data_IF_176830563690
#
_entry.id   IF_176830563690
#
_cell.length_a   1.000
_cell.length_b   1.000
_cell.length_c   1.000
_cell.angle_alpha   90.00
_cell.angle_beta   90.00
_cell.angle_gamma   90.00
#
_symmetry.space_group_name_H-M   'P 1'
#
loop_
_entity.id
_entity.type
_entity.pdbx_description
1 polymer ?
#
# COMPACT_ATOMS: atom_id res chain seq x y z
N UNK A 1 52.91 2.81 49.75
CA UNK A 1 52.86 1.36 49.07
C UNK A 1 51.90 1.07 49.17
N UNK A 2 50.64 1.71 48.19
CA UNK A 2 50.32 1.10 46.46
C UNK A 2 50.47 -0.13 46.17
N UNK A 3 49.64 -1.25 46.13
CA UNK A 3 49.16 -1.58 45.12
C UNK A 3 48.21 -3.26 45.27
N UNK A 4 47.40 -3.46 43.97
CA UNK A 4 46.79 -4.50 43.71
C UNK A 4 45.18 -4.71 44.10
N UNK A 5 44.02 -3.91 43.64
CA UNK A 5 42.79 -4.34 43.32
C UNK A 5 42.63 -3.97 41.93
N UNK A 6 43.11 -4.75 40.91
CA UNK A 6 42.40 -4.75 39.63
C UNK A 6 42.75 -6.55 39.11
N UNK A 7 41.61 -6.55 38.55
CA UNK A 7 41.58 -7.65 37.22
C UNK A 7 40.75 -8.60 37.17
N UNK A 8 39.27 -8.59 37.02
CA UNK A 8 38.60 -9.75 36.75
C UNK A 8 37.19 -8.90 36.10
N UNK A 9 37.03 -7.68 35.73
CA UNK A 9 36.52 -7.77 34.47
C UNK A 9 37.00 -7.92 33.18
N UNK A 10 36.42 -7.97 32.30
CA UNK A 10 36.79 -7.85 31.16
C UNK A 10 36.72 -9.12 29.84
N UNK A 11 36.44 -10.27 30.19
CA UNK A 11 36.37 -11.51 29.01
C UNK A 11 34.78 -12.18 28.89
N UNK A 12 34.59 -11.76 29.39
CA UNK A 12 32.62 -12.30 29.25
C UNK A 12 31.65 -11.29 28.89
N UNK A 13 32.12 -9.95 29.00
CA UNK A 13 30.97 -9.09 28.35
C UNK A 13 31.42 -8.39 26.89
N UNK A 14 32.89 -8.98 26.70
CA UNK A 14 32.77 -8.80 24.88
C UNK A 14 32.14 -10.32 24.23
N UNK A 15 32.27 -10.84 24.20
CA UNK A 15 31.80 -11.88 23.78
C UNK A 15 29.91 -11.79 23.26
N UNK A 16 29.58 -11.55 24.85
CA UNK A 16 27.70 -10.67 24.26
C UNK A 16 28.07 -9.61 23.75
N UNK A 17 28.66 -8.79 23.64
CA UNK A 17 28.47 -7.68 22.51
C UNK A 17 28.68 -8.41 21.25
N UNK A 18 29.57 -9.14 20.65
CA UNK A 18 30.16 -9.78 19.17
C UNK A 18 29.14 -10.43 19.06
N UNK A 19 28.20 -10.90 19.96
CA UNK A 19 26.93 -11.88 19.48
C UNK A 19 25.68 -11.55 18.88
N UNK A 20 25.50 -10.09 19.49
CA UNK A 20 24.60 -9.17 19.33
C UNK A 20 24.46 -8.07 17.71
N UNK A 21 26.17 -8.21 17.79
CA UNK A 21 26.65 -7.37 16.24
C UNK A 21 25.99 -7.97 14.90
N UNK A 22 26.78 -9.36 15.40
CA UNK A 22 26.41 -10.57 14.16
C UNK A 22 25.12 -10.78 13.92
N UNK A 23 24.14 -10.67 14.75
CA UNK A 23 22.53 -10.75 14.68
C UNK A 23 21.92 -9.81 13.91
N UNK A 24 22.25 -8.55 13.98
CA UNK A 24 21.64 -6.99 13.09
C UNK A 24 21.94 -7.93 11.65
N UNK A 25 23.46 -8.23 11.44
CA UNK A 25 23.48 -8.53 10.02
C UNK A 25 22.71 -9.81 9.02
N UNK A 26 21.73 -9.98 9.63
CA UNK A 26 20.95 -10.77 8.28
C UNK A 26 19.40 -10.61 8.49
N UNK A 27 19.53 -9.11 8.82
CA UNK A 27 18.39 -8.44 7.58
C UNK A 27 18.60 -9.16 5.78
N UNK A 28 18.30 -10.36 5.92
CA UNK A 28 18.26 -10.88 4.83
C UNK A 28 17.84 -9.87 3.63
N UNK A 29 17.87 -9.73 2.18
CA UNK A 29 17.87 -8.63 1.52
C UNK A 29 16.29 -9.57 0.87
N UNK A 30 15.02 -9.20 1.46
CA UNK A 30 13.94 -9.72 0.92
C UNK A 30 13.63 -8.99 -0.61
N UNK A 31 14.01 -9.79 -1.84
CA UNK A 31 13.45 -8.86 -3.11
C UNK A 31 12.50 -8.31 -2.98
N UNK A 32 12.39 -6.83 -3.11
CA UNK A 32 11.11 -6.30 -3.30
C UNK A 32 10.51 -6.42 -4.63
N UNK A 33 9.48 -6.39 -5.04
CA UNK A 33 8.90 -6.31 -6.66
C UNK A 33 9.43 -5.04 -7.22
N UNK A 34 9.86 -4.58 -8.06
CA UNK A 34 10.16 -3.81 -9.22
C UNK A 34 9.05 -3.71 -10.01
N UNK A 35 9.45 -2.53 -10.56
CA UNK A 35 7.90 -1.62 -11.80
C UNK A 35 8.05 -3.03 -12.76
N UNK A 36 8.57 -3.66 -13.59
CA UNK A 36 8.56 -4.67 -13.96
C UNK A 36 7.68 -6.03 -13.61
N UNK A 37 7.59 -6.29 -12.37
CA UNK A 37 6.46 -7.44 -11.53
C UNK A 37 5.13 -6.49 -12.36
N UNK A 38 4.72 -5.64 -12.56
CA UNK A 38 3.32 -4.47 -13.21
C UNK A 38 3.23 -4.58 -14.00
N UNK A 39 4.19 -5.16 -15.28
CA UNK A 39 3.81 -5.60 -16.66
C UNK A 39 3.39 -6.44 -16.92
N UNK A 40 1.84 -6.33 -17.78
CA UNK A 40 0.60 -6.80 -18.29
C UNK A 40 0.96 -7.86 -18.89
N UNK A 41 0.78 -9.25 -18.24
CA UNK A 41 0.93 -11.03 -18.77
C UNK A 41 -0.18 -11.51 -19.47
N UNK A 42 -0.29 -12.14 -20.43
CA UNK A 42 -1.69 -12.81 -20.70
C UNK A 42 -2.17 -13.60 -19.78
N UNK A 43 -3.63 -13.56 -19.41
CA UNK A 43 -4.77 -14.63 -18.58
C UNK A 43 -4.19 -16.13 -19.08
N UNK A 44 -3.69 -16.98 -18.06
CA UNK A 44 -4.03 -18.27 -18.53
C UNK A 44 -5.43 -18.53 -18.67
N UNK A 45 -6.08 -19.39 -19.68
CA UNK A 45 -7.33 -19.68 -20.07
C UNK A 45 -8.11 -20.43 -18.79
N UNK A 46 -7.83 -21.02 -18.01
CA UNK A 46 -8.05 -21.50 -16.65
C UNK A 46 -8.10 -20.09 -15.56
N UNK A 47 -9.11 -20.33 -15.48
CA UNK A 47 -9.57 -18.69 -14.62
C UNK A 47 -9.26 -18.85 -13.19
N UNK A 48 -8.03 -17.90 -13.10
CA UNK A 48 -7.43 -17.82 -12.01
C UNK A 48 -8.11 -16.79 -11.23
N UNK A 49 -8.28 -16.98 -9.69
CA UNK A 49 -8.61 -16.10 -8.76
C UNK A 49 -8.02 -14.20 -9.37
N UNK A 50 -8.93 -13.47 -9.75
CA UNK A 50 -8.84 -11.86 -9.98
C UNK A 50 -9.33 -11.02 -8.72
N UNK A 51 -8.25 -10.28 -8.62
CA UNK A 51 -8.62 -8.87 -7.86
C UNK A 51 -8.44 -7.63 -8.92
N UNK A 52 -9.23 -7.17 -8.95
CA UNK A 52 -9.01 -5.63 -9.51
C UNK A 52 -9.27 -4.51 -8.47
N UNK A 53 -8.05 -3.98 -8.51
CA UNK A 53 -7.82 -2.94 -7.66
C UNK A 53 -7.79 -1.14 -8.54
N UNK A 54 -8.75 -0.71 -7.67
CA UNK A 54 -8.69 1.23 -8.64
C UNK A 54 -7.83 1.86 -7.53
N UNK A 55 -6.57 2.51 -8.22
CA UNK A 55 -5.86 3.25 -7.71
C UNK A 55 -5.88 4.80 -7.49
N UNK A 56 -5.84 5.32 -6.39
CA UNK A 56 -5.64 7.15 -6.00
C UNK A 56 -4.34 6.97 -6.13
N UNK A 57 -2.98 7.67 -6.85
CA UNK A 57 -1.97 7.84 -6.75
C UNK A 57 -1.73 8.75 -6.39
N UNK A 58 -0.77 9.74 -5.58
CA UNK A 58 -0.23 11.29 -5.34
C UNK A 58 1.26 10.85 -5.79
N UNK A 59 1.81 9.66 -6.05
CA UNK A 59 3.14 9.40 -6.94
C UNK A 59 2.70 9.92 -8.39
N UNK A 60 4.46 10.18 -8.73
CA UNK A 60 4.28 10.67 -10.07
C UNK A 60 4.85 9.18 -10.81
N UNK A 61 4.37 8.93 -12.09
CA UNK A 61 5.12 8.34 -13.07
C UNK A 61 6.07 8.71 -14.12
N UNK A 62 7.06 7.78 -14.53
CA UNK A 62 8.23 7.32 -15.29
C UNK A 62 7.88 7.90 -16.60
N UNK A 63 8.16 8.82 -17.57
CA UNK A 63 8.26 9.10 -18.28
C UNK A 63 7.97 8.47 -19.64
N UNK A 64 8.94 7.38 -19.36
CA UNK A 64 9.02 6.23 -20.73
C UNK A 64 8.46 4.80 -20.60
N UNK A 65 8.46 4.94 -19.11
CA UNK A 65 7.61 3.02 -18.82
C UNK A 65 6.12 3.43 -18.32
N UNK A 66 6.24 4.69 -17.86
CA UNK A 66 4.59 4.82 -17.75
C UNK A 66 4.51 4.15 -16.08
N UNK A 67 5.48 4.15 -15.56
CA UNK A 67 5.56 3.16 -13.67
C UNK A 67 5.54 4.12 -12.90
N UNK A 68 5.07 4.19 -11.72
CA UNK A 68 4.97 5.05 -10.86
C UNK A 68 6.29 4.98 -10.10
N UNK A 69 6.39 6.24 -9.82
CA UNK A 69 7.82 6.12 -9.06
C UNK A 69 7.38 6.55 -7.53
N UNK A 70 8.74 6.81 -6.69
CA UNK A 70 8.26 7.28 -5.51
C UNK A 70 8.80 9.14 -5.35
N UNK A 71 8.51 9.55 -7.06
CA UNK A 71 8.38 10.71 -6.41
C UNK A 71 6.78 11.33 -6.58
N UNK A 72 6.37 12.51 -5.55
CA UNK A 72 5.43 13.56 -5.81
C UNK A 72 4.91 13.45 -6.99
N UNK A 73 3.62 13.42 -7.45
CA UNK A 73 2.94 14.02 -8.86
C UNK A 73 2.05 15.52 -8.41
N UNK A 74 2.08 16.35 -9.41
CA UNK A 74 1.39 17.79 -9.22
C UNK A 74 -0.23 17.08 -8.79
N UNK A 75 -0.52 15.88 -9.52
CA UNK A 75 -2.24 15.84 -9.49
C UNK A 75 -2.48 14.15 -9.15
N UNK A 76 -3.16 14.27 -8.84
CA UNK A 76 -3.59 12.57 -8.74
C UNK A 76 -3.71 12.00 -10.06
N UNK A 77 -3.17 10.82 -9.56
CA UNK A 77 -3.01 9.82 -10.86
C UNK A 77 -4.19 8.43 -10.76
N UNK A 78 -4.45 8.28 -11.65
CA UNK A 78 -6.09 7.30 -11.41
C UNK A 78 -5.35 5.84 -12.25
N UNK A 79 -5.73 4.93 -11.74
CA UNK A 79 -5.18 3.67 -12.38
C UNK A 79 -6.21 2.28 -12.05
N UNK A 80 -6.67 1.08 -12.64
CA UNK A 80 -7.11 0.01 -12.80
C UNK A 80 -6.22 -0.66 -12.77
N UNK A 81 -5.72 -2.23 -12.05
CA UNK A 81 -5.06 -3.21 -11.88
C UNK A 81 -6.04 -4.49 -12.22
N UNK A 82 -5.62 -5.56 -12.75
CA UNK A 82 -6.33 -6.71 -12.24
C UNK A 82 -5.15 -7.76 -12.12
N UNK A 83 -5.30 -7.94 -10.81
CA UNK A 83 -3.93 -8.84 -10.28
C UNK A 83 -4.41 -10.63 -10.30
N UNK A 84 -4.01 -11.40 -10.64
CA UNK A 84 -3.93 -12.56 -10.65
C UNK A 84 -3.87 -13.47 -9.80
N UNK A 85 -3.96 -14.28 -8.54
CA UNK A 85 -3.42 -14.99 -7.44
C UNK A 85 -3.02 -16.24 -7.85
N UNK A 86 -1.98 -16.73 -7.82
CA UNK A 86 -1.65 -17.97 -7.91
C UNK A 86 -2.70 -19.34 -7.20
N UNK A 87 -2.71 -20.45 -7.93
CA UNK A 87 -3.55 -21.16 -7.19
C UNK A 87 -2.40 -22.49 -6.21
N UNK A 88 -1.28 -21.85 -6.08
CA UNK A 88 -0.23 -22.12 -5.37
C UNK A 88 -0.24 -21.29 -3.68
N UNK A 89 -1.25 -20.20 -4.16
CA UNK A 89 -0.81 -18.98 -3.09
C UNK A 89 -1.27 -19.81 -1.58
N UNK A 90 -0.70 -18.80 -0.47
CA UNK A 90 -1.16 -19.30 0.77
C UNK A 90 -1.13 -18.15 1.69
N UNK A 91 -2.00 -18.69 1.89
CA UNK A 91 -2.82 -17.43 3.38
C UNK A 91 -1.40 -16.22 4.09
N UNK A 92 -1.45 -15.24 4.05
CA UNK A 92 -0.40 -14.00 4.22
C UNK A 92 1.18 -14.27 3.60
N UNK A 93 1.11 -14.82 2.35
CA UNK A 93 2.46 -15.11 1.69
C UNK A 93 1.77 -14.00 0.31
N UNK A 94 3.01 -13.13 -0.11
CA UNK A 94 3.11 -13.08 -1.23
C UNK A 94 4.17 -13.89 -2.34
N UNK A 95 3.70 -14.37 -3.33
CA UNK A 95 4.30 -15.13 -4.10
C UNK A 95 4.75 -14.03 -5.35
N UNK A 96 5.69 -13.34 -4.82
CA UNK A 96 6.48 -12.53 -5.58
C UNK A 96 7.17 -13.12 -6.94
N UNK A 97 7.11 -12.33 -7.99
CA UNK A 97 7.75 -13.22 -9.12
C UNK A 97 9.20 -12.74 -8.81
N UNK A 98 10.16 -13.74 -9.45
CA UNK A 98 11.88 -13.34 -9.26
C UNK A 98 12.35 -13.21 -10.77
N UNK A 99 11.69 -13.61 -11.86
CA UNK A 99 11.84 -12.49 -13.28
C UNK A 99 10.64 -13.22 -13.75
N UNK A 100 10.22 -12.20 -14.80
CA UNK A 100 8.91 -12.31 -15.74
C UNK A 100 7.78 -13.02 -14.37
N UNK A 101 6.10 -11.97 -14.67
CA UNK A 101 5.48 -13.08 -13.86
C UNK A 101 4.42 -13.39 -14.14
N UNK A 102 4.64 -14.97 -14.02
CA UNK A 102 3.49 -15.91 -14.33
C UNK A 102 2.39 -16.15 -13.45
N UNK A 103 1.78 -16.16 -13.81
CA UNK A 103 0.29 -15.71 -13.38
C UNK A 103 -0.19 -17.71 -12.40
N UNK A 104 0.95 -18.38 -12.63
CA UNK A 104 0.37 -19.93 -12.13
C UNK A 104 1.11 -19.84 -10.86
N UNK A 105 2.44 -19.15 -10.49
CA UNK A 105 3.21 -19.06 -9.66
C UNK A 105 3.48 -17.75 -8.61
N UNK A 106 3.10 -17.07 -9.36
CA UNK A 106 3.24 -15.91 -8.54
C UNK A 106 1.86 -15.14 -8.63
N UNK A 107 2.30 -13.91 -8.10
CA UNK A 107 1.10 -12.84 -7.73
C UNK A 107 1.48 -11.63 -9.34
N UNK A 108 0.40 -11.70 -10.12
CA UNK A 108 1.02 -11.04 -11.82
C UNK A 108 -0.57 -9.85 -12.37
N UNK A 109 0.17 -9.13 -12.53
CA UNK A 109 -0.93 -7.98 -13.34
C UNK A 109 -1.36 -8.79 -14.78
N UNK A 110 -2.44 -9.00 -14.78
CA UNK A 110 -3.16 -8.94 -15.89
C UNK A 110 -4.23 -8.19 -16.63
N UNK A 111 -4.13 -7.36 -16.12
CA UNK A 111 -5.22 -6.05 -16.82
C UNK A 111 -4.33 -4.68 -15.77
N UNK A 112 -4.52 -3.60 -16.95
CA UNK A 112 -3.91 -2.25 -16.30
C UNK A 112 -4.52 -1.26 -17.61
N UNK A 113 -5.19 -0.21 -16.49
CA UNK A 113 -6.25 0.71 -17.62
C UNK A 113 -5.97 2.15 -16.79
N UNK A 114 -5.28 2.95 -17.34
CA UNK A 114 -5.64 4.41 -17.07
C UNK A 114 -7.02 4.73 -16.43
N UNK A 115 -7.07 5.44 -15.82
CA UNK A 115 -8.48 6.30 -15.63
C UNK A 115 -8.50 7.85 -15.39
N UNK A 116 -9.42 7.97 -16.03
CA UNK A 116 -9.47 9.82 -15.78
C UNK A 116 -9.97 10.39 -14.63
N UNK A 117 -10.40 9.61 -13.75
CA UNK A 117 -11.02 9.52 -12.26
C UNK A 117 -12.24 8.67 -11.59
N UNK A 118 -11.97 8.34 -10.71
CA UNK A 118 -12.70 7.20 -9.61
C UNK A 118 -13.93 7.21 -9.46
N UNK A 119 -14.58 7.35 -10.72
CA UNK A 119 -15.92 6.96 -11.03
C UNK A 119 -16.62 6.01 -11.10
N UNK A 120 -17.14 5.21 -10.46
CA UNK A 120 -17.60 4.02 -10.33
C UNK A 120 -19.32 4.07 -11.52
N UNK A 121 -19.84 5.07 -11.21
CA UNK A 121 -21.17 5.11 -12.27
C UNK A 121 -20.93 4.93 -13.82
N UNK A 122 -19.55 4.50 -14.18
CA UNK A 122 -19.15 3.65 -15.41
C UNK A 122 -19.44 2.32 -15.57
N UNK A 123 -19.31 2.04 -14.17
CA UNK A 123 -19.10 0.64 -13.54
C UNK A 123 -20.70 0.05 -14.29
N UNK A 124 -20.80 -1.22 -15.23
CA UNK A 124 -22.17 -2.07 -15.96
C UNK A 124 -22.44 -2.64 -14.63
N UNK A 125 -23.32 -2.59 -13.72
CA UNK A 125 -23.99 -3.33 -13.14
C UNK A 125 -25.42 -2.48 -12.40
N UNK A 126 -26.08 -3.58 -11.52
CA UNK A 126 -27.42 -3.18 -10.79
C UNK A 126 -26.89 -3.20 -9.14
N UNK A 127 -27.04 -1.41 -8.75
CA UNK A 127 -27.02 -1.94 -7.52
C UNK A 127 -25.96 -0.81 -6.77
N UNK A 128 -25.79 -0.21 -5.26
CA UNK A 128 -24.19 0.11 -5.26
C UNK A 128 -23.31 -1.23 -4.75
N UNK A 129 -22.56 -0.27 -4.78
CA UNK A 129 -20.93 -1.36 -3.99
C UNK A 129 -19.76 -1.03 -2.89
N UNK A 130 -20.13 -1.48 -2.52
CA UNK A 130 -19.33 -1.13 -0.66
C UNK A 130 -17.56 -1.38 -1.42
N UNK A 131 -17.15 -0.14 -0.88
CA UNK A 131 -16.03 0.14 -1.32
C UNK A 131 -14.81 0.09 0.15
N UNK A 132 -13.43 -0.38 -0.25
CA UNK A 132 -12.62 -0.82 0.81
C UNK A 132 -11.11 0.19 0.35
N UNK A 133 -11.05 1.54 0.82
CA UNK A 133 -10.03 2.05 0.80
C UNK A 133 -8.84 2.06 1.56
N UNK A 134 -7.69 1.46 1.11
CA UNK A 134 -6.51 0.77 2.01
C UNK A 134 -5.65 2.27 1.33
N UNK A 135 -4.89 2.44 2.44
CA UNK A 135 -4.06 3.24 2.90
C UNK A 135 -2.37 2.36 3.41
N UNK A 136 -1.51 2.25 2.51
CA UNK A 136 -0.62 1.79 3.20
C UNK A 136 0.23 2.35 3.74
N UNK A 137 1.27 1.57 4.14
CA UNK A 137 2.15 2.03 5.51
C UNK A 137 3.57 3.04 4.75
N UNK A 138 4.89 3.14 5.72
CA UNK A 138 5.82 3.95 5.48
C UNK A 138 6.73 2.75 4.54
N UNK A 139 7.61 3.35 4.06
CA UNK A 139 8.91 2.44 3.22
C UNK A 139 8.32 1.23 2.46
N UNK A 140 6.82 1.58 1.37
CA UNK A 140 6.03 0.97 0.49
C UNK A 140 6.87 1.27 -0.91
N UNK A 141 6.88 0.60 -1.34
CA UNK A 141 7.62 1.15 -3.03
C UNK A 141 5.66 0.52 -3.61
N UNK A 142 5.47 1.34 -5.08
CA UNK A 142 4.16 1.01 -5.73
C UNK A 142 3.97 -0.43 -5.76
N UNK A 143 4.61 -1.27 -6.18
CA UNK A 143 4.00 -2.42 -6.04
C UNK A 143 4.20 -3.58 -5.26
N UNK A 144 5.02 -3.33 -4.17
CA UNK A 144 4.51 -3.59 -2.45
C UNK A 144 3.25 -3.61 -2.15
N UNK A 145 2.87 -2.23 -2.29
CA UNK A 145 1.23 -2.00 -1.85
C UNK A 145 0.11 -2.54 -2.31
N UNK A 146 0.68 -2.62 -4.32
CA UNK A 146 -0.73 -2.91 -4.88
C UNK A 146 -0.84 -4.50 -4.47
N UNK A 147 0.41 -5.45 -4.17
CA UNK A 147 0.05 -6.86 -3.84
C UNK A 147 -0.08 -7.31 -2.70
N UNK A 148 -0.04 -6.40 -1.78
CA UNK A 148 -0.04 -5.96 -0.47
C UNK A 148 -2.11 -6.13 -0.37
N UNK A 149 -2.32 -5.26 -0.90
CA UNK A 149 -4.19 -5.19 -0.92
C UNK A 149 -4.25 -6.02 -1.79
N UNK A 150 -3.97 -6.93 -3.03
CA UNK A 150 -4.22 -8.03 -3.90
C UNK A 150 -4.72 -9.27 -2.62
N UNK A 151 -3.31 -9.49 -1.92
CA UNK A 151 -3.32 -10.50 -0.80
C UNK A 151 -4.36 -10.27 0.17
N UNK A 152 -4.46 -9.50 0.64
CA UNK A 152 -5.58 -9.16 1.75
C UNK A 152 -6.82 -8.84 1.05
N UNK A 153 -6.93 -8.93 -0.11
CA UNK A 153 -8.68 -8.96 -0.81
C UNK A 153 -8.64 -10.52 -1.02
N UNK A 154 -7.47 -11.48 -1.63
CA UNK A 154 -7.59 -12.59 -1.54
C UNK A 154 -8.06 -13.46 -0.13
N UNK A 155 -6.96 -12.93 1.04
CA UNK A 155 -7.30 -13.95 2.08
C UNK A 155 -8.22 -13.88 2.43
N UNK A 156 -8.93 -12.58 2.62
CA UNK A 156 -9.94 -11.94 3.15
C UNK A 156 -11.48 -12.37 3.03
N UNK A 157 -11.50 -12.81 1.22
CA UNK A 157 -12.57 -12.90 0.41
C UNK A 157 -13.10 -11.54 0.30
N UNK A 158 -12.66 -10.39 0.50
CA UNK A 158 -13.47 -9.07 0.13
C UNK A 158 -14.33 -9.01 -0.55
N UNK A 159 -15.11 -8.95 -0.31
CA UNK A 159 -16.57 -8.50 -1.12
C UNK A 159 -16.61 -6.94 -1.59
N UNK A 160 -15.96 -6.28 -0.55
CA UNK A 160 -15.76 -4.84 -0.67
C UNK A 160 -14.75 -4.84 -2.58
N UNK A 161 -15.35 -3.11 -3.02
CA UNK A 161 -14.41 -3.44 -4.13
C UNK A 161 -13.30 -2.54 -3.45
N UNK A 162 -11.63 -3.33 -3.78
CA UNK A 162 -10.19 -2.85 -3.41
C UNK A 162 -10.39 -1.57 -3.39
N UNK A 163 -9.85 -0.46 -2.75
CA UNK A 163 -9.11 0.59 -3.90
C UNK A 163 -7.50 0.91 -2.73
N UNK A 164 -6.95 1.27 -3.64
CA UNK A 164 -5.39 2.12 -3.22
C UNK A 164 -5.27 2.46 -3.31
N UNK A 165 -5.25 3.70 -2.06
CA UNK A 165 -4.60 5.49 -1.87
C UNK A 165 -2.79 4.68 -2.12
N UNK A 166 -2.05 4.84 -3.01
CA UNK A 166 -0.97 5.33 -3.34
C UNK A 166 0.09 6.29 -2.97
N UNK A 167 0.73 6.62 -2.25
CA UNK A 167 1.65 7.64 -1.61
C UNK A 167 2.99 7.46 -1.29
N UNK A 168 4.00 8.58 -1.70
CA UNK A 168 5.57 8.54 -1.95
C UNK A 168 6.20 8.14 -0.70
N UNK A 169 5.83 7.11 -0.07
CA UNK A 169 6.50 5.96 0.80
C UNK A 169 7.76 5.42 1.07
N UNK A 170 8.35 5.34 0.01
CA UNK A 170 9.48 4.76 -0.10
C UNK A 170 10.42 5.86 -0.59
N UNK A 171 11.57 5.44 0.41
CA UNK A 171 12.57 6.68 0.54
C UNK A 171 12.38 7.98 0.58
N UNK A 172 11.52 8.57 1.88
CA UNK A 172 11.32 9.76 2.74
C UNK A 172 12.56 9.43 3.85
N UNK A 173 13.45 8.75 3.66
CA UNK A 173 14.71 8.10 3.88
C UNK A 173 15.23 9.27 4.63
N UNK A 174 15.33 11.07 4.96
CA UNK A 174 15.99 11.59 6.06
C UNK A 174 15.13 12.32 6.93
N UNK A 175 14.99 11.42 7.84
CA UNK A 175 14.67 11.89 9.71
C UNK A 175 13.38 12.03 9.78
N UNK A 176 13.25 11.75 10.46
CA UNK A 176 11.62 11.75 11.20
C UNK A 176 10.70 13.37 11.01
N UNK A 177 11.78 14.18 10.31
CA UNK A 177 11.21 15.61 10.32
C UNK A 177 11.13 16.01 8.65
N UNK A 178 11.73 14.81 7.89
CA UNK A 178 11.57 15.55 6.02
C UNK A 178 9.91 14.86 5.65
N UNK A 179 8.85 13.92 6.59
CA UNK A 179 7.97 13.85 6.10
C UNK A 179 6.79 14.06 6.41
N UNK A 180 6.85 15.68 6.63
CA UNK A 180 5.78 16.75 6.93
C UNK A 180 5.27 16.92 5.75
N UNK A 181 5.94 17.74 4.68
CA UNK A 181 5.35 17.52 3.49
C UNK A 181 4.90 16.88 2.71
N UNK A 182 5.49 15.11 2.43
CA UNK A 182 4.36 14.57 1.77
C UNK A 182 3.74 13.64 2.47
N UNK A 183 3.27 13.41 3.94
CA UNK A 183 2.34 13.56 4.38
C UNK A 183 1.04 14.65 4.49
N UNK A 184 1.53 16.01 4.16
CA UNK A 184 0.73 17.21 4.50
C UNK A 184 -0.26 16.95 3.05
N UNK A 185 0.73 17.05 2.48
CA UNK A 185 0.10 17.08 0.39
C UNK A 185 -0.83 15.53 0.34
N UNK A 186 -0.65 14.53 0.86
CA UNK A 186 -0.88 13.14 0.64
C UNK A 186 -2.64 13.48 1.69
N UNK A 187 -2.34 13.92 2.35
CA UNK A 187 -3.75 14.19 3.34
C UNK A 187 -4.73 14.95 2.91
N UNK A 188 -4.30 16.05 1.60
CA UNK A 188 -5.61 16.90 0.68
C UNK A 188 -6.07 16.23 -0.20
N UNK A 189 -4.82 15.37 -0.86
CA UNK A 189 -5.02 14.24 -1.87
C UNK A 189 -6.26 13.11 -1.22
N UNK A 190 -5.79 12.79 -0.30
CA UNK A 190 -6.84 11.38 0.51
C UNK A 190 -8.39 12.15 0.68
N UNK A 191 -8.23 13.33 1.38
CA UNK A 191 -9.28 14.20 1.84
C UNK A 191 -10.17 14.19 0.08
N UNK A 192 -9.49 14.65 -0.69
CA UNK A 192 -9.93 14.56 -2.06
C UNK A 192 -10.88 13.20 -2.52
N UNK A 193 -9.84 12.11 -2.44
CA UNK A 193 -10.25 10.78 -2.54
C UNK A 193 -11.58 10.66 -2.16
N UNK A 194 -12.01 10.47 -0.60
CA UNK A 194 -12.83 10.01 0.13
C UNK A 194 -13.91 10.92 -0.61
N UNK A 195 -13.99 12.33 -0.61
CA UNK A 195 -14.79 13.53 -0.91
C UNK A 195 -15.45 12.65 -2.48
N UNK A 196 -14.52 12.22 -3.53
CA UNK A 196 -14.92 12.07 -4.88
C UNK A 196 -15.65 10.59 -4.62
N UNK A 197 -15.12 9.49 -3.49
CA UNK A 197 -16.00 8.30 -3.60
C UNK A 197 -17.20 8.66 -2.78
N UNK A 198 -17.39 9.18 -1.81
CA UNK A 198 -18.52 9.36 -1.14
C UNK A 198 -19.65 10.09 -1.83
N UNK A 199 -19.05 10.82 -3.18
CA UNK A 199 -20.48 11.32 -3.71
C UNK A 199 -20.77 10.68 -5.17
N UNK A 200 -20.15 9.55 -5.06
CA UNK A 200 -20.69 8.72 -6.33
C UNK A 200 -21.90 8.03 -5.90
N UNK A 201 -22.91 8.36 -6.48
CA UNK A 201 -24.37 7.66 -5.95
C UNK A 201 -24.18 5.78 -6.26
N UNK A 202 -23.27 5.02 -7.16
CA UNK A 202 -22.90 3.55 -7.01
C UNK A 202 -22.36 2.94 -6.01
N UNK A 203 -21.30 4.01 -5.56
CA UNK A 203 -20.90 3.58 -4.09
C UNK A 203 -21.71 3.75 -3.15
N UNK A 204 -21.84 2.53 -2.12
CA UNK A 204 -22.12 2.13 -1.00
C UNK A 204 -21.71 2.87 0.26
N UNK A 205 -21.52 1.44 1.06
CA UNK A 205 -20.54 2.12 2.41
C UNK A 205 -19.19 2.12 2.20
N UNK A 206 -18.28 3.05 3.06
CA UNK A 206 -16.94 2.93 2.77
C UNK A 206 -16.30 2.63 3.72
N UNK A 207 -15.59 1.33 3.89
CA UNK A 207 -14.08 0.86 4.73
C UNK A 207 -13.22 1.56 4.24
N UNK A 208 -12.38 2.15 5.30
CA UNK A 208 -11.19 2.91 5.31
C UNK A 208 -10.19 2.26 6.35
N UNK A 209 -9.38 2.13 5.66
CA UNK A 209 -8.04 0.94 6.66
C UNK A 209 -6.84 1.91 6.32
N UNK A 210 -6.19 2.15 7.44
CA UNK A 210 -4.81 2.82 6.96
C UNK A 210 -4.16 2.36 8.29
N UNK A 211 -2.81 1.39 7.26
CA UNK A 211 -1.79 1.10 7.75
C UNK A 211 -0.63 1.33 8.35
N UNK A 212 0.11 1.60 9.37
CA UNK A 212 1.40 2.17 10.44
C UNK A 212 0.77 3.83 10.16
N UNK A 213 1.77 4.44 9.80
CA UNK A 213 1.80 5.51 8.64
C UNK A 213 0.57 6.22 8.41
N UNK A 214 0.21 5.36 7.26
CA UNK A 214 -0.93 5.68 6.72
C UNK A 214 -2.32 5.66 7.46
N UNK A 215 -1.96 4.86 8.40
CA UNK A 215 -2.57 5.26 10.12
C UNK A 215 -2.96 6.34 10.09
N UNK A 216 -1.72 6.74 10.30
CA UNK A 216 -1.75 8.86 10.81
C UNK A 216 -2.53 9.19 9.45
N UNK A 217 -2.03 9.38 8.40
CA UNK A 217 -2.33 10.17 7.47
C UNK A 217 -4.18 9.93 7.33
N UNK A 218 -4.75 8.53 7.71
CA UNK A 218 -6.20 8.69 8.05
C UNK A 218 -6.68 9.41 8.89
N UNK A 219 -6.13 9.52 9.91
CA UNK A 219 -6.48 9.98 11.11
C UNK A 219 -6.15 11.50 10.71
N UNK A 220 -5.37 12.08 10.27
CA UNK A 220 -5.46 13.65 9.71
C UNK A 220 -6.49 13.74 8.60
N UNK A 221 -7.04 13.34 8.04
CA UNK A 221 -7.47 13.33 6.52
C UNK A 221 -9.21 13.21 7.11
N UNK A 222 -9.10 12.71 8.01
CA UNK A 222 -10.70 12.47 9.06
C UNK A 222 -10.71 13.69 9.71
N UNK A 223 -9.52 14.12 10.16
CA UNK A 223 -9.96 15.75 11.17
C UNK A 223 -9.86 16.84 10.30
N UNK A 224 -9.72 16.60 9.24
CA UNK A 224 -9.38 18.18 8.30
C UNK A 224 -11.38 18.00 7.48
N UNK A 225 -11.88 16.68 7.34
CA UNK A 225 -13.40 16.38 6.77
C UNK A 225 -14.43 17.34 7.91
N UNK A 226 -13.91 16.67 9.26
CA UNK A 226 -14.43 17.70 10.40
C UNK A 226 -14.48 18.65 10.30
N UNK A 227 -12.81 19.35 10.50
CA UNK A 227 -12.86 20.82 10.60
C UNK A 227 -13.55 21.48 9.24
N UNK A 228 -13.74 21.34 8.02
CA UNK A 228 -14.25 21.58 6.91
C UNK A 228 -15.90 21.09 6.75
N UNK A 229 -16.78 20.68 7.78
CA UNK A 229 -17.65 20.67 7.46
C UNK A 229 -18.25 19.20 7.02
N UNK A 230 -17.57 18.72 6.31
CA UNK A 230 -17.89 17.55 5.37
C UNK A 230 -18.33 16.45 6.26
N UNK A 231 -19.59 16.60 6.94
CA UNK A 231 -19.93 15.48 7.64
C UNK A 231 -21.13 14.35 7.17
N UNK A 232 -21.18 14.72 5.99
CA UNK A 232 -21.98 13.71 4.77
C UNK A 232 -21.16 12.73 4.24
N UNK A 233 -19.83 12.99 4.24
CA UNK A 233 -18.46 12.15 3.68
C UNK A 233 -18.07 11.35 4.90
N UNK A 234 -18.29 11.70 6.54
CA UNK A 234 -17.68 11.12 7.25
C UNK A 234 -19.02 9.86 7.98
N UNK A 235 -19.98 10.40 7.38
CA UNK A 235 -21.30 9.95 7.28
C UNK A 235 -21.53 8.16 6.32
N UNK A 236 -20.44 8.58 5.62
CA UNK A 236 -20.35 7.41 4.42
C UNK A 236 -19.88 6.13 4.85
N UNK A 237 -18.49 6.70 6.08
CA UNK A 237 -17.36 5.71 6.59
C UNK A 237 -18.73 4.91 7.37
N UNK A 238 -18.56 3.42 7.10
CA UNK A 238 -19.24 2.78 8.17
C UNK A 238 -18.14 1.54 8.99
N UNK A 239 -16.80 1.80 8.60
CA UNK A 239 -15.39 1.20 9.25
C UNK A 239 -14.70 2.36 9.16
N UNK A 240 -13.70 2.38 10.26
CA UNK A 240 -12.42 2.60 10.37
C UNK A 240 -11.26 1.92 10.86
N UNK A 241 -10.53 1.44 10.31
CA UNK A 241 -9.54 0.39 10.66
C UNK A 241 -8.11 0.77 10.57
N UNK A 242 -7.64 1.11 11.70
CA UNK A 242 -6.11 1.22 12.03
C UNK A 242 -5.13 0.58 12.29
N UNK A 243 -4.23 0.27 12.00
CA UNK A 243 -3.44 -1.00 12.30
C UNK A 243 -1.96 -0.26 12.31
N UNK A 244 -1.33 -0.94 13.22
CA UNK A 244 0.24 -0.71 13.57
C UNK A 244 1.11 -1.28 12.97
#
# INVERSE_FOLDING_TARGET
MINGYAKNIDARFWVWRLVLLVFIATAGCAARPGPQALLSVPTAETALRQVTINVASTRARDAVTGAYTDARAPTLNYESFTVSIPPTHKATKIELPKANSDPMTSFAVTDRKLLPDLRFSAVQGQGKRDVLIFVHGYNYNFAESLFRLAQVAADGELTEMPILFAWPSAASVVGYIADKDAVTYSRDDLVKVLMDVAADPKVGKITLFGHSMGGWLVAEALRQLRLTGQDRVIARLDNVVLAG
#
